data_IF_553868031702
#
_entry.id   IF_553868031702
#
_cell.length_a   1.000
_cell.length_b   1.000
_cell.length_c   1.000
_cell.angle_alpha   90.00
_cell.angle_beta   90.00
_cell.angle_gamma   90.00
#
_symmetry.space_group_name_H-M   'P 1'
#
loop_
_entity.id
_entity.type
_entity.pdbx_description
1 polymer ?
#
# COMPACT_ATOMS: atom_id res chain seq x y z
N UNK A 1 10.04 -9.64 29.55
CA UNK A 1 11.06 -9.50 29.07
C UNK A 1 10.53 -8.91 27.11
N UNK A 2 11.18 -7.58 26.91
CA UNK A 2 10.84 -6.96 26.14
C UNK A 2 11.74 -7.91 24.65
N UNK A 3 10.99 -7.92 23.67
CA UNK A 3 11.41 -8.87 22.30
C UNK A 3 11.44 -7.72 21.52
N UNK A 4 12.00 -7.46 21.33
CA UNK A 4 12.34 -6.51 20.00
C UNK A 4 11.81 -7.01 18.72
N UNK A 5 11.28 -5.64 17.81
CA UNK A 5 10.96 -6.01 16.12
C UNK A 5 11.28 -5.28 15.97
N UNK A 6 11.79 -4.62 15.01
CA UNK A 6 12.77 -3.68 14.06
C UNK A 6 11.47 -3.35 13.30
N UNK A 7 11.77 -2.17 12.94
CA UNK A 7 10.60 -1.18 12.35
C UNK A 7 10.72 -1.04 10.77
N UNK A 8 10.07 -2.12 10.00
CA UNK A 8 10.39 -1.94 8.45
C UNK A 8 8.88 -1.09 8.51
N UNK A 9 9.06 0.22 7.83
CA UNK A 9 8.23 0.91 6.86
C UNK A 9 7.06 1.82 7.95
N UNK A 10 6.65 1.30 9.14
CA UNK A 10 5.72 1.56 10.28
C UNK A 10 6.24 3.08 10.59
N UNK A 11 7.58 3.48 10.63
CA UNK A 11 8.24 4.74 11.47
C UNK A 11 7.55 5.49 10.52
N UNK A 12 7.31 5.76 8.98
CA UNK A 12 7.01 6.81 8.10
C UNK A 12 5.73 7.60 8.90
N UNK A 13 4.59 6.41 9.33
CA UNK A 13 3.52 6.85 9.29
C UNK A 13 3.13 7.91 11.06
N UNK A 14 4.30 7.60 11.69
CA UNK A 14 4.12 8.16 13.25
C UNK A 14 3.91 9.27 13.27
N UNK A 15 4.38 10.75 12.12
CA UNK A 15 4.37 11.75 12.21
C UNK A 15 4.39 12.59 10.94
N UNK A 16 4.35 12.26 9.94
CA UNK A 16 4.66 13.36 8.94
C UNK A 16 3.26 13.06 8.10
N UNK A 17 2.74 14.48 7.32
CA UNK A 17 1.98 14.86 5.93
C UNK A 17 2.33 13.85 4.94
N UNK A 18 1.43 13.15 4.30
CA UNK A 18 1.76 12.84 2.67
C UNK A 18 2.47 13.84 1.92
N UNK A 19 2.91 13.37 1.23
CA UNK A 19 3.71 14.49 0.11
C UNK A 19 2.64 14.55 -1.13
N UNK A 20 2.95 15.29 -1.79
CA UNK A 20 1.77 15.76 -3.24
C UNK A 20 1.97 14.65 -4.35
N UNK A 21 3.31 14.09 -4.57
CA UNK A 21 3.77 13.00 -5.19
C UNK A 21 5.00 12.09 -4.18
N UNK A 22 4.13 10.68 -4.10
CA UNK A 22 4.83 9.59 -2.77
C UNK A 22 4.01 8.45 -2.84
N UNK A 23 4.70 7.97 -3.15
CA UNK A 23 4.12 5.89 -3.35
C UNK A 23 5.27 5.20 -2.06
N UNK A 24 4.96 4.18 -1.88
CA UNK A 24 5.54 3.21 -0.49
C UNK A 24 4.41 2.14 -0.68
N UNK A 25 5.74 0.68 -0.02
CA UNK A 25 5.16 -0.38 0.45
C UNK A 25 4.48 -0.16 1.90
N UNK A 26 3.80 -1.17 2.30
CA UNK A 26 2.98 -0.73 3.97
C UNK A 26 3.20 -2.78 3.88
N UNK A 27 4.21 -2.83 5.09
CA UNK A 27 4.11 -3.98 5.57
C UNK A 27 3.13 -4.06 6.94
N UNK A 28 2.04 -5.24 6.59
CA UNK A 28 1.23 -5.80 7.53
C UNK A 28 1.31 -6.82 8.07
N UNK A 29 1.65 -6.66 9.54
CA UNK A 29 1.29 -7.98 10.53
C UNK A 29 -0.27 -8.41 11.03
N UNK A 30 -0.59 -9.62 10.19
CA UNK A 30 -1.80 -10.09 9.79
C UNK A 30 -1.84 -11.13 11.00
N UNK A 31 -3.03 -11.91 10.73
CA UNK A 31 -3.03 -12.60 12.47
C UNK A 31 -2.66 -13.89 12.27
N UNK A 32 -1.69 -14.20 11.53
CA UNK A 32 -0.74 -15.00 10.65
C UNK A 32 0.99 -14.78 11.62
N UNK A 33 1.36 -13.65 11.92
CA UNK A 33 2.49 -13.15 12.08
C UNK A 33 2.79 -11.87 12.02
N UNK A 34 4.17 -11.58 12.40
CA UNK A 34 4.56 -10.07 11.89
C UNK A 34 5.11 -9.98 10.27
N UNK A 35 4.74 -8.80 9.76
CA UNK A 35 5.21 -9.22 7.90
C UNK A 35 4.46 -9.79 7.29
N UNK A 36 3.35 -10.42 7.40
CA UNK A 36 3.04 -11.66 6.87
C UNK A 36 2.34 -11.02 5.66
N UNK A 37 1.77 -9.68 5.18
CA UNK A 37 1.18 -9.05 3.96
C UNK A 37 1.77 -7.80 3.64
N UNK A 38 1.98 -7.37 2.30
CA UNK A 38 2.55 -6.06 1.84
C UNK A 38 1.18 -5.47 1.06
N UNK A 39 1.27 -4.26 1.16
CA UNK A 39 0.33 -3.64 0.46
C UNK A 39 0.82 -2.22 0.10
N UNK A 40 0.46 -1.56 -0.84
CA UNK A 40 1.10 -0.39 -1.36
C UNK A 40 0.04 0.58 -1.86
N UNK A 41 0.68 2.18 -1.31
CA UNK A 41 -0.20 3.27 -2.26
C UNK A 41 0.52 3.74 -3.31
N UNK A 42 -0.09 4.60 -3.97
CA UNK A 42 0.42 5.73 -4.61
C UNK A 42 -0.39 7.31 -4.34
N UNK A 43 0.43 7.92 -4.82
CA UNK A 43 -0.39 9.68 -4.62
C UNK A 43 0.43 10.30 -5.68
N UNK A 44 -0.51 10.98 -6.76
CA UNK A 44 -0.25 11.70 -7.81
C UNK A 44 -0.94 12.91 -7.70
N UNK A 45 -0.01 13.97 -8.14
CA UNK A 45 -0.78 15.38 -7.91
C UNK A 45 -1.95 15.36 -9.07
N UNK A 46 -2.09 14.62 -9.80
CA UNK A 46 -3.44 14.25 -10.92
C UNK A 46 -4.25 13.69 -10.80
N UNK A 47 -4.21 12.89 -9.84
CA UNK A 47 -4.93 12.03 -9.26
C UNK A 47 -6.08 13.05 -8.02
N UNK A 48 -7.71 12.86 -8.34
CA UNK A 48 -8.61 12.92 -7.20
C UNK A 48 -8.24 12.26 -5.98
N UNK A 49 -7.70 11.31 -5.94
CA UNK A 49 -7.75 10.22 -4.86
C UNK A 49 -6.32 9.37 -4.72
N UNK A 50 -6.37 9.19 -3.91
CA UNK A 50 -4.77 8.35 -3.08
C UNK A 50 -5.24 6.75 -3.48
N UNK A 51 -4.47 6.45 -4.21
CA UNK A 51 -4.90 4.51 -4.23
C UNK A 51 -3.63 4.12 -3.23
N UNK A 52 -4.96 3.16 -3.24
CA UNK A 52 -4.65 1.87 -2.09
C UNK A 52 -4.59 0.53 -2.43
N UNK A 53 -3.43 -0.08 -2.90
CA UNK A 53 -3.23 -1.36 -4.12
C UNK A 53 -3.27 -2.68 -2.64
N UNK A 54 -4.22 -3.04 -2.48
CA UNK A 54 -3.84 -4.64 -2.10
C UNK A 54 -3.92 -5.59 -2.98
N UNK A 55 -2.72 -6.37 -3.33
CA UNK A 55 -2.04 -7.50 -4.17
C UNK A 55 -3.36 -8.74 -4.48
N UNK A 56 -3.52 -9.02 -2.82
CA UNK A 56 -4.66 -10.22 -2.86
C UNK A 56 -5.79 -9.27 -2.73
N UNK A 57 -6.36 -8.15 -2.21
CA UNK A 57 -7.76 -7.63 -2.28
C UNK A 57 -8.49 -7.84 -1.03
N UNK A 58 -8.37 -9.19 -0.17
CA UNK A 58 -8.82 -9.50 0.89
C UNK A 58 -8.69 -8.62 2.59
N UNK A 59 -7.65 -7.38 2.02
CA UNK A 59 -7.77 -6.53 3.39
C UNK A 59 -7.78 -5.03 2.59
N UNK A 60 -7.93 -5.28 1.43
CA UNK A 60 -8.70 -3.66 0.95
C UNK A 60 -9.26 -2.80 1.65
N UNK A 61 -10.58 -3.56 2.14
CA UNK A 61 -11.52 -2.76 2.81
C UNK A 61 -11.49 -3.16 4.85
N UNK A 62 -10.12 -3.77 5.09
CA UNK A 62 -9.64 -3.19 6.51
C UNK A 62 -8.31 -2.95 6.41
N UNK A 63 -7.97 -1.44 5.79
CA UNK A 63 -7.54 -0.62 6.49
C UNK A 63 -7.47 -0.21 7.29
N UNK A 64 -6.12 -0.14 8.11
CA UNK A 64 -5.75 0.00 9.66
C UNK A 64 -5.76 1.56 9.36
N UNK A 65 -6.80 1.92 11.08
CA UNK A 65 -7.35 3.25 11.02
C UNK A 65 -6.15 4.25 10.97
N UNK A 66 -4.45 4.10 11.19
CA UNK A 66 -3.24 4.82 11.25
C UNK A 66 -3.08 4.73 9.89
N UNK A 67 -2.99 3.98 9.11
CA UNK A 67 -2.76 4.11 7.75
C UNK A 67 -3.64 4.76 6.99
N UNK A 68 -4.87 4.75 7.17
CA UNK A 68 -6.06 5.30 6.67
C UNK A 68 -5.93 7.03 7.19
N UNK A 69 -5.65 7.53 8.36
CA UNK A 69 -5.48 8.84 8.28
C UNK A 69 -4.43 9.64 8.10
N UNK A 70 -2.91 9.01 7.95
CA UNK A 70 -2.11 8.95 6.73
C UNK A 70 -1.88 9.67 5.34
N UNK A 71 -2.74 9.11 4.58
CA UNK A 71 -3.22 8.39 3.39
C UNK A 71 -4.39 9.93 2.88
N UNK A 72 -5.44 9.76 4.43
CA UNK A 72 -5.88 11.09 4.24
C UNK A 72 -5.14 12.29 4.41
N UNK A 73 -4.00 12.66 4.80
CA UNK A 73 -3.59 13.69 4.94
C UNK A 73 -3.23 14.33 3.44
N UNK A 74 -3.09 13.50 2.60
CA UNK A 74 -3.33 14.21 0.96
C UNK A 74 -4.20 14.89 1.06
N UNK A 75 -4.87 15.41 1.50
CA UNK A 75 -5.88 16.24 1.29
C UNK A 75 -6.73 15.88 0.29
N UNK A 76 -6.58 14.68 -0.54
CA UNK A 76 -7.20 14.33 -1.91
C UNK A 76 -9.19 14.00 -1.35
N UNK A 77 -9.84 13.48 -1.79
CA UNK A 77 -10.89 13.22 -1.97
C UNK A 77 -11.34 12.17 -1.07
N UNK A 78 -10.84 11.44 -1.90
CA UNK A 78 -11.02 9.64 -1.44
C UNK A 78 -9.82 8.82 -0.89
N UNK A 79 -10.07 7.70 -1.16
CA UNK A 79 -9.02 6.86 -1.21
C UNK A 79 -9.87 5.50 -2.25
N UNK A 80 -8.62 5.41 -3.48
CA UNK A 80 -9.24 4.55 -4.01
C UNK A 80 -8.71 3.18 -3.83
N UNK A 81 -9.26 1.88 -3.93
CA UNK A 81 -9.17 0.61 -3.38
C UNK A 81 -9.04 -0.12 -5.16
N UNK A 82 -8.19 -1.10 -5.54
CA UNK A 82 -8.49 -2.14 -6.97
C UNK A 82 -9.56 -3.03 -6.46
N UNK A 83 -10.01 -3.37 -7.33
CA UNK A 83 -11.32 -4.34 -7.35
C UNK A 83 -11.29 -5.42 -7.98
N UNK A 84 -9.63 -5.69 -8.15
CA UNK A 84 -9.28 -7.06 -8.78
C UNK A 84 -8.30 -8.00 -8.36
N UNK A 85 -8.70 -9.34 -7.63
CA UNK A 85 -8.39 -10.06 -6.81
C UNK A 85 -6.92 -11.14 -7.46
N UNK A 86 -5.62 -11.31 -7.40
CA UNK A 86 -5.29 -12.21 -7.55
C UNK A 86 -5.25 -12.83 -6.52
N UNK A 87 -6.11 -14.16 -6.71
CA UNK A 87 -6.69 -15.51 -6.42
C UNK A 87 -5.24 -16.57 -5.69
N UNK A 88 -4.45 -16.08 -5.30
CA UNK A 88 -3.39 -16.70 -4.86
C UNK A 88 -2.98 -16.06 -3.29
N UNK A 89 -4.27 -16.50 -2.44
CA UNK A 89 -3.61 -16.23 -0.55
C UNK A 89 -2.56 -16.08 0.08
N UNK A 90 -1.44 -17.02 -0.52
CA UNK A 90 -0.39 -17.29 0.49
C UNK A 90 0.89 -17.27 -0.52
N UNK A 91 1.09 -16.51 -1.38
CA UNK A 91 2.01 -15.89 -2.01
C UNK A 91 2.85 -15.00 -1.19
N UNK A 92 4.38 -15.26 -1.12
CA UNK A 92 5.08 -14.57 -0.68
C UNK A 92 5.50 -13.60 -1.39
N UNK A 93 4.70 -13.26 -2.45
CA UNK A 93 5.12 -11.73 -3.55
C UNK A 93 4.09 -11.22 -3.97
N UNK A 94 3.01 -10.45 -2.59
CA UNK A 94 2.94 -9.47 -2.26
C UNK A 94 3.54 -8.44 -2.50
N UNK A 95 4.81 -8.47 -1.92
CA UNK A 95 5.91 -7.02 -2.42
C UNK A 95 6.47 -7.13 -4.04
N UNK A 96 6.51 -8.03 -4.50
CA UNK A 96 7.02 -8.19 -6.15
C UNK A 96 5.69 -7.82 -6.50
N UNK A 97 4.03 -7.50 -6.51
CA UNK A 97 2.81 -7.06 -6.93
C UNK A 97 2.89 -5.73 -7.03
N UNK A 98 2.74 -5.12 -5.57
CA UNK A 98 3.24 -3.73 -4.93
C UNK A 98 3.98 -2.71 -6.36
N UNK A 99 5.24 -3.74 -5.95
CA UNK A 99 6.06 -2.99 -6.93
C UNK A 99 5.93 -2.94 -8.42
N UNK A 100 5.71 -3.66 -8.86
CA UNK A 100 5.02 -3.63 -10.38
C UNK A 100 3.67 -2.93 -10.62
N UNK A 101 3.03 -2.83 -9.30
CA UNK A 101 2.06 -1.58 -9.68
C UNK A 101 2.18 -0.71 -9.68
N UNK A 102 3.17 -0.16 -8.11
CA UNK A 102 4.11 1.03 -8.49
C UNK A 102 4.56 1.40 -9.83
N UNK A 103 5.45 0.27 -10.05
CA UNK A 103 6.14 1.38 -12.10
C UNK A 103 5.49 1.29 -13.05
N UNK A 104 3.87 0.32 -12.94
CA UNK A 104 3.61 0.53 -14.27
C UNK A 104 2.47 2.31 -14.02
N UNK A 105 2.01 2.28 -12.86
CA UNK A 105 1.28 3.93 -12.41
C UNK A 105 1.95 4.50 -12.25
N UNK A 106 3.69 4.43 -12.14
CA UNK A 106 4.39 5.76 -12.55
C UNK A 106 4.74 5.79 -13.82
N UNK A 107 5.25 5.12 -14.97
CA UNK A 107 5.36 4.87 -16.16
C UNK A 107 4.28 4.29 -16.97
N UNK A 108 2.94 5.05 -17.08
CA UNK A 108 2.14 4.41 -17.87
C UNK A 108 2.36 3.39 -19.56
N UNK A 109 3.80 4.50 -19.97
CA UNK A 109 4.32 3.98 -21.21
C UNK A 109 4.85 2.08 -21.06
N UNK A 110 4.76 1.40 -20.12
CA UNK A 110 5.00 -0.24 -20.07
C UNK A 110 3.81 -0.85 -19.47
N UNK A 111 2.48 0.09 -19.39
CA UNK A 111 1.44 -0.67 -19.37
C UNK A 111 0.82 -1.51 -21.01
N UNK A 112 1.82 -1.11 -21.68
CA UNK A 112 1.05 -2.01 -23.00
C UNK A 112 2.23 -3.42 -23.92
N UNK A 113 2.79 -3.33 -22.81
CA UNK A 113 3.35 -5.15 -22.48
C UNK A 113 2.72 -6.13 -21.98
N UNK A 114 1.47 -7.44 -22.76
CA UNK A 114 1.39 -8.32 -22.01
C UNK A 114 1.02 -8.89 -23.65
#
# INVERSE_FOLDING_TARGET
MKRGLEASLLQICYQKKMRQIENGIINLDIATGPGTHSVCYYNDPNNNFVEYFDPFGDYAYKILPNIKKYLQSSGKKEIGYNSSFSRHPASVKCGYFCMKYIVVVTNPSLSSGS
#
